data_IF_430895951129
#
_entry.id   IF_430895951129
#
_cell.length_a   1.000
_cell.length_b   1.000
_cell.length_c   1.000
_cell.angle_alpha   90.00
_cell.angle_beta   90.00
_cell.angle_gamma   90.00
#
_symmetry.space_group_name_H-M   'P 1'
#
loop_
_entity.id
_entity.type
_entity.pdbx_description
1 polymer ?
#
# COMPACT_ATOMS: atom_id res chain seq x y z
N UNK A 1 13.45 -3.40 16.67
CA UNK A 1 12.62 -3.68 15.94
C UNK A 1 11.95 -4.78 15.75
N UNK A 2 10.73 -4.52 15.40
CA UNK A 2 9.74 -5.50 16.27
C UNK A 2 9.56 -6.50 14.38
N UNK A 3 9.76 -7.77 14.46
CA UNK A 3 9.75 -8.54 13.16
C UNK A 3 7.98 -8.84 12.86
N UNK A 4 7.67 -7.77 12.41
CA UNK A 4 6.27 -7.74 12.03
C UNK A 4 6.39 -8.86 10.85
N UNK A 5 7.14 -10.22 10.78
CA UNK A 5 6.79 -11.43 9.66
C UNK A 5 5.28 -11.18 8.45
N UNK A 6 5.62 -10.29 7.34
CA UNK A 6 4.93 -10.59 6.68
C UNK A 6 4.20 -11.85 6.25
N UNK A 7 2.87 -12.15 7.38
CA UNK A 7 2.49 -13.10 7.40
C UNK A 7 0.92 -13.19 5.87
N UNK A 8 0.96 -14.47 5.71
CA UNK A 8 -0.21 -14.85 4.47
C UNK A 8 -1.86 -14.31 5.50
N UNK A 9 -1.66 -14.69 6.48
CA UNK A 9 -2.65 -15.00 7.49
C UNK A 9 -2.31 -14.59 9.17
N UNK A 10 -2.96 -13.01 9.60
CA UNK A 10 -2.72 -13.05 10.37
C UNK A 10 -3.88 -13.57 11.55
N UNK A 11 -3.18 -13.99 12.67
CA UNK A 11 -4.16 -14.03 14.17
C UNK A 11 -4.75 -13.16 14.39
N UNK A 12 -6.04 -12.67 14.85
CA UNK A 12 -6.79 -11.92 15.23
C UNK A 12 -5.85 -11.88 17.39
N UNK A 13 -5.69 -10.59 17.76
CA UNK A 13 -4.67 -10.86 18.71
C UNK A 13 -4.73 -9.35 19.22
N UNK A 14 -6.01 -8.51 19.53
CA UNK A 14 -6.38 -7.65 19.78
C UNK A 14 -4.80 -6.64 20.37
N UNK A 15 -3.82 -6.43 19.24
CA UNK A 15 -2.79 -6.02 18.80
C UNK A 15 -2.77 -4.24 18.99
N UNK A 16 -1.95 -3.56 19.05
CA UNK A 16 -2.69 -1.70 18.85
C UNK A 16 -2.46 -1.82 17.52
N UNK A 17 -1.52 -2.32 16.73
CA UNK A 17 -1.91 -2.37 15.07
C UNK A 17 -3.06 -2.79 14.72
N UNK A 18 -3.64 -3.96 14.98
CA UNK A 18 -5.07 -4.29 14.66
C UNK A 18 -6.19 -4.21 15.43
N UNK A 19 -6.41 -3.30 16.25
CA UNK A 19 -7.06 -2.30 16.57
C UNK A 19 -7.75 -1.01 16.18
N UNK A 20 -6.21 -0.57 15.62
CA UNK A 20 -6.43 0.49 14.91
C UNK A 20 -6.03 0.27 13.60
N UNK A 21 -5.75 -0.61 12.85
CA UNK A 21 -5.90 -1.39 11.86
C UNK A 21 -7.15 -2.15 11.44
N UNK A 22 -7.15 -3.40 11.25
CA UNK A 22 -8.24 -3.93 10.81
C UNK A 22 -9.67 -4.29 11.41
N UNK A 23 -9.03 -4.43 12.61
CA UNK A 23 -10.91 -3.84 13.76
C UNK A 23 -11.63 -3.01 13.58
N UNK A 24 -10.70 -1.52 13.74
CA UNK A 24 -11.79 -0.12 13.40
C UNK A 24 -12.37 -0.29 12.12
N UNK A 25 -11.04 -0.72 11.13
CA UNK A 25 -12.03 -0.58 9.68
C UNK A 25 -12.93 -1.32 9.23
N UNK A 26 -13.24 -2.41 9.44
CA UNK A 26 -14.30 -3.46 9.93
C UNK A 26 -15.44 -2.64 10.12
N UNK A 27 -15.33 -2.14 11.78
CA UNK A 27 -16.31 -1.90 12.02
C UNK A 27 -16.72 -0.89 11.20
N UNK A 28 -16.15 0.43 11.30
CA UNK A 28 -16.90 1.38 10.81
C UNK A 28 -17.00 1.42 8.99
N UNK A 29 -16.86 0.62 8.59
CA UNK A 29 -16.86 0.04 7.00
C UNK A 29 -18.42 0.01 6.81
N UNK A 30 -18.67 -0.96 8.04
CA UNK A 30 -19.94 -1.91 7.71
C UNK A 30 -21.13 -0.37 8.04
N UNK A 31 -20.64 0.55 8.22
CA UNK A 31 -22.10 1.90 8.21
C UNK A 31 -21.95 2.23 6.66
N UNK A 32 -20.63 2.46 5.75
CA UNK A 32 -20.61 3.02 4.96
C UNK A 32 -20.76 1.96 3.56
N UNK A 33 -21.72 1.88 3.13
CA UNK A 33 -22.20 0.75 1.59
C UNK A 33 -21.44 0.78 0.78
N UNK A 34 -20.37 1.55 0.35
CA UNK A 34 -19.50 1.39 -0.62
C UNK A 34 -17.80 1.09 0.03
N UNK A 35 -17.91 0.80 0.97
CA UNK A 35 -16.61 0.07 1.74
C UNK A 35 -17.29 -1.11 2.07
N UNK A 36 -18.24 -1.25 2.78
CA UNK A 36 -19.16 -2.76 2.83
C UNK A 36 -18.83 -3.44 1.78
N UNK A 37 -19.32 -3.22 0.53
CA UNK A 37 -19.45 -3.47 -0.66
C UNK A 37 -17.95 -4.13 -1.21
N UNK A 38 -17.06 -3.38 -0.80
CA UNK A 38 -15.63 -3.60 -1.27
C UNK A 38 -15.56 -4.74 -0.54
N UNK A 39 -14.58 -5.61 -2.17
CA UNK A 39 -14.21 -6.86 -2.02
C UNK A 39 -12.96 -7.26 -1.01
N UNK A 40 -12.31 -5.99 -0.49
CA UNK A 40 -11.38 -5.95 0.56
C UNK A 40 -12.69 -6.34 1.73
N UNK A 41 -13.84 -5.64 2.05
CA UNK A 41 -14.23 -5.56 3.57
C UNK A 41 -14.72 -6.91 3.66
N UNK A 42 -15.96 -7.51 2.53
CA UNK A 42 -16.23 -8.91 2.06
C UNK A 42 -15.36 -10.25 2.35
N UNK A 43 -14.04 -10.11 1.88
CA UNK A 43 -12.42 -10.98 2.29
C UNK A 43 -12.05 -11.03 3.58
N UNK A 44 -11.90 -9.98 4.04
CA UNK A 44 -11.65 -9.66 5.70
C UNK A 44 -12.52 -9.79 6.55
N UNK A 45 -13.89 -9.45 6.36
CA UNK A 45 -15.01 -10.27 7.23
C UNK A 45 -15.12 -11.56 7.32
N UNK A 46 -14.78 -12.14 6.09
CA UNK A 46 -15.04 -13.61 6.02
C UNK A 46 -14.04 -14.52 6.91
N UNK A 47 -12.70 -13.78 7.00
CA UNK A 47 -11.40 -14.16 7.42
C UNK A 47 -11.82 -14.06 8.78
N UNK A 48 -11.98 -13.03 9.33
CA UNK A 48 -12.47 -12.15 10.52
C UNK A 48 -12.86 -13.39 11.13
N UNK A 49 -14.36 -13.70 10.61
CA UNK A 49 -15.31 -14.46 11.55
C UNK A 49 -14.87 -16.36 11.48
N UNK A 50 -13.59 -16.42 11.05
CA UNK A 50 -12.38 -17.57 11.88
C UNK A 50 -11.61 -17.01 12.62
N UNK A 51 -11.08 -15.99 12.90
CA UNK A 51 -10.24 -15.61 13.79
C UNK A 51 -9.13 -14.83 13.28
N UNK A 52 -9.00 -14.79 11.70
CA UNK A 52 -8.02 -14.27 11.17
C UNK A 52 -7.95 -13.13 10.18
N UNK A 53 -6.77 -12.38 9.71
CA UNK A 53 -7.25 -11.54 9.11
C UNK A 53 -6.04 -11.76 7.51
N UNK A 54 -6.24 -11.27 6.32
CA UNK A 54 -5.21 -11.39 5.13
C UNK A 54 -4.06 -10.45 4.98
N UNK A 55 -3.26 -11.03 4.92
CA UNK A 55 -1.98 -9.81 4.80
C UNK A 55 -2.06 -10.04 2.70
N UNK A 56 -1.10 -8.70 2.67
CA UNK A 56 -1.43 -8.03 1.09
C UNK A 56 -1.10 -9.30 -0.20
N UNK A 57 -0.09 -10.46 0.35
CA UNK A 57 -0.19 -11.58 -0.54
C UNK A 57 -1.44 -12.30 -0.75
N UNK A 58 -1.96 -13.27 0.38
CA UNK A 58 -3.28 -13.34 0.42
C UNK A 58 -3.88 -12.55 -0.17
N UNK A 59 -4.49 -11.03 0.23
CA UNK A 59 -5.50 -10.74 -0.73
C UNK A 59 -5.03 -10.33 -1.97
N UNK A 60 -4.09 -10.36 -2.80
CA UNK A 60 -3.57 -10.21 -4.27
C UNK A 60 -4.06 -12.08 -4.65
N UNK A 61 -3.39 -12.61 -4.32
CA UNK A 61 -3.63 -14.25 -4.35
C UNK A 61 -5.29 -14.54 -4.83
N UNK A 62 -6.08 -14.76 -4.12
CA UNK A 62 -7.53 -14.17 -3.90
C UNK A 62 -8.24 -13.74 -4.75
N UNK A 63 -7.99 -12.38 -5.23
CA UNK A 63 -8.45 -11.30 -5.41
C UNK A 63 -8.49 -11.40 -7.02
N UNK A 64 -7.14 -11.85 -7.57
CA UNK A 64 -6.50 -12.05 -9.41
C UNK A 64 -6.60 -13.59 -9.34
N UNK A 65 -6.52 -14.62 -8.73
CA UNK A 65 -6.59 -15.84 -8.84
C UNK A 65 -6.37 -16.53 -10.84
N UNK A 66 -7.89 -15.89 -11.39
CA UNK A 66 -7.94 -16.04 -12.71
C UNK A 66 -7.64 -14.88 -13.79
N UNK A 67 -7.41 -13.93 -13.10
CA UNK A 67 -7.30 -13.01 -14.35
C UNK A 67 -5.76 -12.52 -14.59
N UNK A 68 -4.85 -13.37 -13.93
CA UNK A 68 -3.12 -13.11 -13.93
C UNK A 68 -2.15 -14.34 -14.97
N UNK A 69 -1.44 -13.94 -14.96
CA UNK A 69 -0.06 -15.32 -15.45
C UNK A 69 0.27 -15.63 -14.84
N UNK A 70 0.45 -15.18 -13.39
CA UNK A 70 1.27 -15.58 -12.02
C UNK A 70 1.71 -14.45 -11.31
N UNK A 71 2.03 -15.11 -10.38
CA UNK A 71 2.60 -14.16 -9.34
C UNK A 71 3.90 -14.13 -8.98
N UNK A 72 4.76 -12.69 -8.24
CA UNK A 72 6.01 -13.31 -8.37
C UNK A 72 6.35 -12.17 -6.71
N UNK A 73 6.98 -12.74 -5.63
CA UNK A 73 6.94 -12.29 -4.46
C UNK A 73 8.66 -11.92 -4.22
N UNK A 74 8.89 -11.14 -3.52
CA UNK A 74 10.29 -10.70 -3.38
C UNK A 74 10.24 -10.45 -2.04
N UNK A 75 11.50 -11.20 -0.51
CA UNK A 75 11.31 -10.69 0.57
C UNK A 75 13.45 -11.42 1.06
N UNK A 76 13.32 -10.59 1.87
CA UNK A 76 14.66 -11.16 2.45
C UNK A 76 14.43 -12.35 3.44
N UNK A 77 13.42 -12.54 4.34
CA UNK A 77 12.65 -12.89 5.11
C UNK A 77 11.73 -14.62 4.47
N UNK A 78 13.03 -15.59 4.31
CA UNK A 78 12.69 -17.00 3.43
C UNK A 78 11.63 -17.50 4.12
N UNK A 79 10.85 -17.24 5.40
CA UNK A 79 10.02 -17.80 6.25
C UNK A 79 8.79 -16.97 5.55
N UNK A 80 8.73 -15.91 5.83
CA UNK A 80 7.65 -15.18 4.59
C UNK A 80 7.06 -15.50 3.45
N UNK A 81 8.45 -15.70 2.63
CA UNK A 81 7.90 -16.56 1.19
C UNK A 81 7.66 -18.28 1.27
N UNK A 82 8.12 -19.22 2.09
CA UNK A 82 7.57 -19.81 2.61
C UNK A 82 5.93 -20.17 3.11
N UNK A 83 5.47 -18.96 3.45
CA UNK A 83 4.31 -18.79 4.18
C UNK A 83 3.30 -18.71 2.60
N UNK A 84 4.10 -17.81 1.99
CA UNK A 84 3.44 -17.38 0.69
C UNK A 84 3.05 -18.67 -0.30
N UNK A 85 3.77 -19.52 -0.03
CA UNK A 85 3.90 -21.01 -0.87
C UNK A 85 3.39 -21.95 -0.51
N UNK A 86 2.94 -21.72 1.20
CA UNK A 86 1.97 -23.00 1.86
C UNK A 86 0.59 -22.30 1.74
N UNK A 87 0.28 -21.04 1.94
CA UNK A 87 -1.14 -20.75 1.32
C UNK A 87 -1.05 -20.75 -0.03
N UNK A 88 -0.66 -20.82 -1.15
CA UNK A 88 -1.36 -20.87 -2.34
C UNK A 88 -1.43 -21.98 -2.38
N UNK A 89 -0.44 -23.49 -1.94
CA UNK A 89 -1.04 -24.54 -1.67
C UNK A 89 -2.17 -24.81 -1.15
N UNK A 90 -2.52 -24.34 0.46
CA UNK A 90 -3.53 -24.67 1.01
C UNK A 90 -5.06 -24.31 -0.17
N UNK A 91 -4.63 -23.03 -0.83
CA UNK A 91 -6.14 -21.96 -1.58
C UNK A 91 -5.93 -22.75 -3.33
N UNK A 92 -5.39 -23.71 -3.19
CA UNK A 92 -5.38 -24.55 -4.88
C UNK A 92 -4.89 -22.89 -5.38
N UNK A 93 -4.14 -21.97 -5.54
CA UNK A 93 -3.97 -21.07 -6.24
C UNK A 93 -3.87 -21.29 -8.01
N UNK A 94 -4.62 -20.65 -8.63
CA UNK A 94 -4.32 -21.53 -10.30
C UNK A 94 -2.89 -21.26 -10.75
N UNK A 95 -2.86 -19.82 -10.86
CA UNK A 95 -1.90 -19.47 -11.25
C UNK A 95 -0.07 -19.49 -10.93
N UNK A 96 0.87 -19.50 -11.22
CA UNK A 96 1.96 -19.84 -11.01
C UNK A 96 1.85 -19.12 -10.01
N UNK A 97 3.20 -19.46 -8.54
CA UNK A 97 3.87 -18.57 -7.67
C UNK A 97 4.91 -18.74 -7.92
N UNK A 98 5.81 -17.77 -7.96
CA UNK A 98 7.60 -17.60 -8.08
C UNK A 98 7.63 -16.68 -6.86
N UNK A 99 8.74 -17.43 -5.79
CA UNK A 99 9.13 -16.55 -4.69
C UNK A 99 10.93 -16.27 -5.11
N UNK A 100 11.48 -15.27 -4.15
CA UNK A 100 12.70 -14.89 -4.61
C UNK A 100 13.50 -14.11 -3.45
N UNK A 101 14.28 -15.00 -2.50
CA UNK A 101 14.85 -15.00 -1.87
C UNK A 101 15.71 -13.71 -1.59
N UNK A 102 15.58 -12.44 -2.15
CA UNK A 102 16.61 -11.57 -1.82
C UNK A 102 16.08 -10.30 -1.62
N UNK A 103 16.95 -9.38 -1.49
CA UNK A 103 16.54 -7.53 -1.99
C UNK A 103 15.71 -7.28 -2.86
N UNK A 104 14.36 -7.16 -2.49
CA UNK A 104 13.46 -6.71 -3.21
C UNK A 104 13.63 -5.76 -4.56
N UNK A 105 14.36 -4.72 -4.06
CA UNK A 105 14.85 -3.65 -5.23
C UNK A 105 15.64 -4.15 -6.33
N UNK A 106 16.32 -4.74 -6.06
CA UNK A 106 17.51 -5.28 -6.64
C UNK A 106 16.96 -6.75 -7.57
N UNK A 107 16.48 -7.07 -6.59
CA UNK A 107 15.35 -8.80 -7.74
C UNK A 107 14.40 -8.05 -8.48
N UNK A 108 13.67 -7.18 -8.21
CA UNK A 108 12.35 -6.60 -9.35
C UNK A 108 13.41 -5.98 -10.57
N UNK A 109 14.44 -4.79 -10.33
CA UNK A 109 15.07 -4.20 -11.41
C UNK A 109 15.42 -5.15 -12.14
N UNK A 110 16.03 -6.12 -11.82
CA UNK A 110 17.50 -7.38 -12.49
C UNK A 110 16.00 -7.87 -13.93
N UNK A 111 14.68 -8.00 -13.19
CA UNK A 111 13.78 -8.88 -13.82
C UNK A 111 12.77 -8.10 -14.35
N UNK A 112 12.75 -6.91 -14.36
CA UNK A 112 11.81 -5.55 -15.01
C UNK A 112 12.03 -5.58 -16.69
N UNK A 113 13.16 -5.85 -17.08
CA UNK A 113 13.16 -5.60 -18.55
C UNK A 113 12.45 -7.03 -19.30
N UNK A 114 12.39 -8.32 -18.69
CA UNK A 114 11.87 -9.29 -18.79
C UNK A 114 9.92 -9.52 -18.59
N UNK A 115 9.60 -8.57 -18.01
CA UNK A 115 8.40 -8.83 -17.62
C UNK A 115 7.58 -7.76 -18.63
N UNK A 116 6.05 -8.46 -19.21
CA UNK A 116 5.32 -7.74 -20.08
C UNK A 116 4.53 -6.76 -19.39
N UNK A 117 4.30 -5.87 -20.23
CA UNK A 117 4.17 -4.18 -20.14
C UNK A 117 2.70 -4.69 -19.09
N UNK A 118 2.16 -5.85 -19.30
CA UNK A 118 0.59 -5.87 -18.58
C UNK A 118 0.79 -6.04 -16.99
N UNK A 119 1.98 -6.22 -16.58
CA UNK A 119 2.23 -6.11 -15.06
C UNK A 119 1.74 -5.46 -14.46
N UNK A 120 1.32 -5.61 -13.12
CA UNK A 120 0.97 -4.48 -11.95
C UNK A 120 1.97 -4.91 -11.22
N UNK A 121 2.42 -3.51 -10.68
CA UNK A 121 3.91 -3.62 -9.15
C UNK A 121 2.82 -2.94 -7.98
N UNK A 122 2.98 -3.93 -7.18
CA UNK A 122 2.63 -3.47 -5.76
C UNK A 122 3.64 -3.07 -4.88
N UNK A 123 4.07 -2.18 -4.36
CA UNK A 123 5.47 -1.47 -3.71
C UNK A 123 5.01 -1.41 -2.34
N UNK A 124 5.29 -1.90 -1.83
CA UNK A 124 4.92 -1.48 -0.09
C UNK A 124 6.05 -1.68 0.94
N UNK A 125 6.71 -0.75 0.96
CA UNK A 125 7.94 -0.40 1.60
C UNK A 125 7.78 0.09 2.99
N UNK A 126 8.33 -0.16 4.30
CA UNK A 126 8.22 0.62 5.47
C UNK A 126 9.06 2.14 5.43
N UNK A 127 10.51 2.16 4.37
CA UNK A 127 10.69 3.75 4.04
C UNK A 127 10.75 3.68 2.50
N UNK A 128 10.17 4.53 1.65
CA UNK A 128 10.64 4.25 0.58
C UNK A 128 11.76 4.97 0.21
N UNK A 129 12.59 6.31 0.72
CA UNK A 129 13.78 6.67 0.76
C UNK A 129 15.29 6.00 0.40
N UNK A 130 14.68 4.94 1.50
CA UNK A 130 15.63 3.76 2.35
C UNK A 130 16.70 3.24 0.62
N UNK A 131 17.75 3.49 1.03
CA UNK A 131 19.15 2.98 -0.44
C UNK A 131 19.10 1.51 0.15
N UNK A 132 19.30 0.46 -0.72
CA UNK A 132 19.72 -0.34 -0.79
C UNK A 132 21.33 -0.34 -1.05
N UNK A 133 21.98 -2.17 -0.82
CA UNK A 133 23.71 -1.81 -0.56
C UNK A 133 23.72 -1.00 -2.04
N UNK A 134 23.22 -1.52 -2.95
CA UNK A 134 23.37 -1.13 -4.35
C UNK A 134 23.47 0.65 -4.62
N UNK A 135 22.50 1.37 -3.69
CA UNK A 135 22.18 2.58 -3.71
C UNK A 135 21.31 3.01 -3.99
N UNK A 136 20.24 1.80 -4.40
CA UNK A 136 18.93 2.01 -5.10
C UNK A 136 17.99 1.83 -4.05
N UNK A 137 16.40 2.45 -4.63
CA UNK A 137 15.34 2.88 -3.75
C UNK A 137 14.57 1.92 -4.21
N UNK A 138 12.97 2.15 -3.66
CA UNK A 138 11.48 1.63 -3.91
C UNK A 138 11.50 2.86 -5.22
N UNK A 139 11.70 3.75 -5.40
CA UNK A 139 11.17 4.85 -6.04
C UNK A 139 12.09 4.40 -7.85
N UNK A 140 13.50 3.85 -7.55
CA UNK A 140 13.97 3.14 -8.82
C UNK A 140 13.51 2.12 -9.44
N UNK A 141 12.65 1.59 -8.68
CA UNK A 141 12.00 0.20 -9.20
C UNK A 141 10.69 0.67 -10.04
N UNK A 142 9.90 1.86 -8.98
CA UNK A 142 8.92 2.44 -9.36
C UNK A 142 8.70 2.58 -10.88
N UNK A 143 10.09 3.66 -11.15
CA UNK A 143 10.33 4.90 -12.07
C UNK A 143 10.50 3.66 -13.34
N UNK A 144 11.34 2.84 -13.14
CA UNK A 144 11.86 2.12 -13.98
C UNK A 144 10.44 1.42 -14.64
N UNK A 145 9.89 1.00 -13.77
CA UNK A 145 8.71 -0.34 -14.09
C UNK A 145 7.53 0.90 -15.59
N UNK A 146 7.53 2.00 -14.36
CA UNK A 146 6.33 3.03 -14.90
C UNK A 146 7.07 3.27 -16.65
N UNK A 147 8.66 3.60 -16.65
CA UNK A 147 8.67 3.70 -18.26
C UNK A 147 8.33 2.91 -19.27
N UNK A 148 8.97 1.29 -18.46
CA UNK A 148 8.58 0.25 -19.26
C UNK A 148 6.86 0.28 -19.49
N UNK A 149 5.85 1.25 -18.94
CA UNK A 149 4.38 0.99 -19.21
C UNK A 149 3.77 0.33 -18.23
N UNK A 150 4.81 -0.72 -17.39
CA UNK A 150 3.84 -1.24 -16.32
C UNK A 150 2.85 -0.13 -15.52
N UNK A 151 1.64 -0.79 -14.98
CA UNK A 151 0.96 -0.20 -14.13
C UNK A 151 1.09 -0.42 -12.32
N UNK A 152 1.80 0.81 -11.44
CA UNK A 152 2.53 0.94 -10.41
C UNK A 152 1.57 1.23 -9.07
N UNK A 153 1.55 0.80 -8.08
CA UNK A 153 1.00 1.45 -7.08
C UNK A 153 1.73 1.28 -5.57
N UNK A 154 2.53 2.13 -4.99
CA UNK A 154 2.96 2.40 -4.32
C UNK A 154 2.41 3.17 -3.36
N UNK A 155 2.63 2.51 -2.00
CA UNK A 155 2.48 2.55 -0.24
C UNK A 155 3.44 3.36 0.29
N UNK A 156 3.72 4.32 1.01
CA UNK A 156 4.16 4.79 2.02
C UNK A 156 3.73 5.55 3.38
N UNK A 157 4.26 5.56 4.28
CA UNK A 157 3.65 6.09 5.36
C UNK A 157 4.24 7.46 5.98
N UNK A 158 4.23 7.67 6.91
CA UNK A 158 4.50 8.88 7.53
C UNK A 158 3.96 9.36 9.35
N UNK A 159 5.08 10.04 10.50
CA UNK A 159 4.76 10.42 11.13
C UNK A 159 3.84 11.52 11.49
N UNK A 160 4.91 12.66 11.05
CA UNK A 160 4.72 13.92 10.88
C UNK A 160 4.77 14.64 10.02
N UNK A 161 4.33 15.91 10.14
CA UNK A 161 3.98 16.30 8.86
C UNK A 161 5.16 17.06 8.41
N UNK A 162 6.61 17.35 8.46
CA UNK A 162 7.46 17.66 8.07
C UNK A 162 8.28 16.55 7.49
N UNK A 163 8.19 15.49 8.01
CA UNK A 163 8.38 14.05 7.55
C UNK A 163 7.72 13.52 6.06
N UNK A 164 6.37 13.93 6.24
CA UNK A 164 5.74 13.92 4.82
C UNK A 164 6.18 14.92 3.96
N UNK A 165 6.67 16.39 4.56
CA UNK A 165 7.36 17.03 3.10
C UNK A 165 8.40 16.67 2.81
N UNK A 166 9.02 16.04 2.97
CA UNK A 166 10.48 15.44 3.11
C UNK A 166 10.18 14.64 1.71
N UNK A 167 9.03 14.01 2.46
CA UNK A 167 9.00 12.38 1.19
C UNK A 167 8.31 13.00 -0.29
N UNK A 168 7.30 13.77 -0.22
CA UNK A 168 6.45 14.72 -1.00
C UNK A 168 7.82 15.51 -1.72
N UNK A 169 8.63 16.00 -1.26
CA UNK A 169 9.80 17.21 -2.79
C UNK A 169 10.95 15.27 -2.65
N UNK A 170 11.29 14.50 -1.95
CA UNK A 170 11.74 12.90 -2.70
C UNK A 170 11.59 12.63 -3.66
N UNK A 171 10.20 12.22 -3.72
CA UNK A 171 8.81 11.50 -4.37
C UNK A 171 9.17 12.52 -6.11
N UNK A 172 8.81 13.87 -5.96
CA UNK A 172 8.70 14.79 -7.04
C UNK A 172 9.88 14.89 -7.77
N UNK A 173 11.02 15.06 -7.15
CA UNK A 173 12.10 15.33 -7.69
C UNK A 173 12.64 14.07 -8.07
N UNK A 174 12.37 12.55 -7.94
CA UNK A 174 12.60 11.56 -8.01
C UNK A 174 12.13 11.32 -9.57
N UNK A 175 10.75 11.44 -9.62
CA UNK A 175 9.50 11.80 -10.67
C UNK A 175 10.30 12.36 -11.71
N UNK A 176 10.20 13.87 -11.49
CA UNK A 176 10.50 14.72 -12.63
C UNK A 176 12.18 14.31 -13.00
N UNK A 177 13.08 14.25 -12.55
CA UNK A 177 14.15 13.54 -12.67
C UNK A 177 14.06 12.01 -13.68
N UNK A 178 13.09 11.34 -13.54
CA UNK A 178 12.56 10.12 -14.97
C UNK A 178 11.66 10.62 -16.03
N UNK A 179 11.45 11.89 -15.98
CA UNK A 179 10.33 12.59 -16.81
C UNK A 179 8.86 11.59 -16.98
N UNK A 180 8.46 11.21 -15.46
CA UNK A 180 7.30 10.62 -15.23
C UNK A 180 6.35 12.37 -15.12
N UNK A 181 5.56 12.77 -15.62
CA UNK A 181 4.87 13.40 -15.31
C UNK A 181 3.33 13.08 -15.32
N UNK A 182 2.78 12.18 -15.16
CA UNK A 182 1.26 11.39 -15.64
C UNK A 182 1.48 10.30 -13.99
N UNK A 183 1.04 11.24 -13.32
CA UNK A 183 0.81 9.97 -12.19
C UNK A 183 0.15 10.48 -10.88
N UNK A 184 -0.57 10.17 -10.07
CA UNK A 184 -1.71 10.16 -9.10
C UNK A 184 -0.90 9.91 -7.68
N UNK A 185 -1.01 10.69 -6.83
CA UNK A 185 -0.98 10.34 -5.32
C UNK A 185 -1.98 10.84 -4.35
N UNK A 186 -2.53 10.41 -3.45
CA UNK A 186 -3.64 10.25 -2.52
C UNK A 186 -2.77 9.90 -1.04
N UNK A 187 -2.56 11.14 -0.31
CA UNK A 187 -2.80 10.95 1.10
C UNK A 187 -3.91 11.18 2.22
N UNK A 188 -4.03 10.28 3.32
CA UNK A 188 -4.38 10.19 4.34
C UNK A 188 -3.73 10.98 5.12
N UNK A 189 -4.42 11.90 5.97
CA UNK A 189 -3.63 12.20 7.09
C UNK A 189 -4.73 12.86 8.36
N UNK A 190 -4.04 11.64 9.28
CA UNK A 190 -4.48 12.95 10.88
C UNK A 190 -4.49 13.69 11.77
N UNK A 191 -5.36 14.48 11.94
CA UNK A 191 -5.50 15.65 12.42
C UNK A 191 -4.42 15.16 13.71
N UNK A 192 -4.53 14.46 14.61
CA UNK A 192 -3.53 14.05 15.66
C UNK A 192 -1.92 14.29 14.93
N UNK A 193 -1.91 13.73 13.53
CA UNK A 193 -0.20 14.44 13.26
C UNK A 193 -0.07 15.74 13.35
N UNK A 194 -0.79 16.89 13.82
CA UNK A 194 -0.36 18.49 13.92
C UNK A 194 -0.09 18.54 15.81
N UNK A 195 -0.14 17.56 16.69
CA UNK A 195 -0.03 17.88 17.92
C UNK A 195 1.48 16.20 18.40
N UNK A 196 2.28 17.27 18.75
CA UNK A 196 3.56 16.95 19.28
C UNK A 196 3.47 15.92 20.23
N UNK A 197 2.46 15.41 20.64
CA UNK A 197 2.53 15.07 22.22
C UNK A 197 1.58 13.35 22.28
N UNK A 198 1.31 13.38 20.31
CA UNK A 198 1.01 12.06 20.48
C UNK A 198 1.67 11.16 20.54
N UNK A 199 1.85 10.50 21.49
CA UNK A 199 2.37 8.77 21.38
C UNK A 199 1.68 7.85 20.46
N UNK A 200 2.00 6.83 19.30
CA UNK A 200 1.03 6.49 18.50
C UNK A 200 1.83 5.23 18.47
N UNK A 201 1.22 3.92 18.89
CA UNK A 201 2.14 2.23 17.71
C UNK A 201 0.43 2.08 17.34
N UNK A 202 1.22 2.11 16.32
CA UNK A 202 2.06 1.87 15.72
C UNK A 202 3.08 2.96 15.18
N UNK A 203 3.00 4.37 15.20
CA UNK A 203 3.61 5.57 15.04
C UNK A 203 3.14 6.34 13.87
N UNK A 204 2.22 5.44 13.00
CA UNK A 204 2.04 5.85 11.32
C UNK A 204 1.03 7.03 11.55
N UNK A 205 1.07 8.22 11.39
CA UNK A 205 -0.13 9.22 11.44
C UNK A 205 -0.70 9.79 9.90
N UNK A 206 -0.04 9.03 9.42
CA UNK A 206 -0.66 9.15 7.49
C UNK A 206 0.55 8.47 6.67
N UNK A 207 -0.50 8.26 5.26
CA UNK A 207 0.35 7.57 4.64
C UNK A 207 -0.39 8.29 2.92
N UNK A 208 0.51 7.62 2.21
CA UNK A 208 0.09 8.03 0.61
C UNK A 208 0.38 6.78 -0.08
N UNK A 209 -0.40 6.58 -1.06
CA UNK A 209 -0.43 5.89 -2.07
C UNK A 209 0.09 7.12 -3.51
N UNK A 210 0.96 6.48 -4.39
CA UNK A 210 1.45 7.14 -5.06
C UNK A 210 1.50 6.01 -6.73
N UNK A 211 0.35 6.42 -7.59
CA UNK A 211 0.06 5.46 -9.05
C UNK A 211 0.70 5.95 -10.14
N UNK A 212 1.03 5.13 -11.05
CA UNK A 212 1.65 5.61 -12.39
C UNK A 212 1.12 4.66 -13.67
N UNK A 213 0.64 4.61 -14.60
CA UNK A 213 -0.18 4.11 -15.59
C UNK A 213 -1.51 3.39 -15.23
N UNK A 214 -2.04 3.94 -14.17
CA UNK A 214 -3.30 3.48 -14.07
C UNK A 214 -4.12 4.26 -15.32
N UNK A 215 -5.79 3.02 -15.15
CA UNK A 215 -6.69 3.74 -15.87
C UNK A 215 -7.17 4.96 -15.31
N UNK A 216 -7.67 5.53 -15.92
CA UNK A 216 -8.93 6.87 -15.73
C UNK A 216 -10.02 5.99 -14.27
N UNK A 217 -10.59 4.71 -15.03
CA UNK A 217 -11.29 4.32 -13.76
C UNK A 217 -10.66 3.99 -12.73
N UNK A 218 -9.40 3.27 -12.78
CA UNK A 218 -8.55 2.99 -12.05
C UNK A 218 -8.29 3.87 -10.35
N UNK A 219 -7.72 5.30 -11.54
CA UNK A 219 -7.70 6.48 -10.68
C UNK A 219 -8.91 6.59 -9.85
N UNK A 220 -10.36 7.33 -10.60
CA UNK A 220 -11.55 7.39 -9.79
C UNK A 220 -11.73 6.27 -8.41
N UNK A 221 -11.22 5.23 -8.38
CA UNK A 221 -11.83 4.17 -7.75
C UNK A 221 -10.72 4.53 -6.24
N UNK A 222 -9.66 4.89 -6.68
CA UNK A 222 -8.32 5.32 -5.31
C UNK A 222 -9.14 6.50 -4.67
N UNK A 223 -9.76 7.92 -5.49
CA UNK A 223 -10.29 8.84 -4.91
C UNK A 223 -11.38 8.84 -4.48
N UNK A 224 -11.64 7.86 -4.58
CA UNK A 224 -13.23 7.28 -4.18
C UNK A 224 -13.33 6.61 -2.72
N UNK A 225 -12.50 5.77 -2.54
CA UNK A 225 -12.05 5.03 -1.90
C UNK A 225 -11.33 5.72 -0.78
N UNK A 226 -10.02 6.23 -1.19
CA UNK A 226 -9.62 7.17 0.01
C UNK A 226 -10.47 8.26 0.47
N UNK A 227 -11.25 9.03 -0.14
CA UNK A 227 -12.44 9.86 0.11
C UNK A 227 -13.18 8.95 1.68
N UNK A 228 -13.28 8.02 1.25
CA UNK A 228 -14.43 6.97 2.62
C UNK A 228 -13.56 6.86 3.25
N UNK A 229 -12.30 5.95 3.50
CA UNK A 229 -11.26 5.82 4.26
C UNK A 229 -10.86 7.34 5.15
N UNK A 230 -10.95 8.46 4.94
CA UNK A 230 -11.04 9.63 5.57
C UNK A 230 -11.61 9.76 5.81
N UNK A 231 -13.48 9.70 5.54
CA UNK A 231 -14.64 9.90 6.44
C UNK A 231 -14.57 9.08 7.87
N UNK A 232 -14.69 7.42 7.76
CA UNK A 232 -13.83 6.65 8.62
C UNK A 232 -12.73 6.71 9.65
N UNK A 233 -12.21 7.33 9.30
CA UNK A 233 -11.04 7.20 10.07
C UNK A 233 -10.28 8.41 10.98
N UNK A 234 -11.03 9.92 10.47
CA UNK A 234 -11.02 11.17 11.06
C UNK A 234 -10.93 10.89 12.49
N UNK A 235 -11.51 10.19 13.49
CA UNK A 235 -11.35 10.49 14.62
C UNK A 235 -11.00 8.66 15.31
N UNK A 236 -10.25 8.15 14.66
CA UNK A 236 -9.52 7.09 14.91
C UNK A 236 -8.62 6.21 15.83
N UNK A 237 -8.24 7.29 16.28
CA UNK A 237 -6.81 7.08 17.62
C UNK A 237 -7.03 8.10 18.87
N UNK A 238 -8.20 8.83 18.13
CA UNK A 238 -8.00 10.67 19.24
C UNK A 238 -8.88 10.86 19.37
N UNK A 239 -10.27 10.57 20.09
CA UNK A 239 -11.40 11.10 20.33
C UNK A 239 -10.96 11.90 21.56
N UNK A 240 -10.27 11.85 22.71
CA UNK A 240 -9.49 12.36 23.41
C UNK A 240 -9.14 14.17 23.53
N UNK A 241 -8.39 13.57 21.97
CA UNK A 241 -7.31 14.75 21.65
C UNK A 241 -8.12 15.67 20.15
N UNK A 242 -9.16 15.49 20.31
CA UNK A 242 -9.98 16.24 18.67
C UNK A 242 -9.27 15.67 17.47
N UNK A 243 -9.08 14.49 17.44
CA UNK A 243 -7.93 14.19 15.87
C UNK A 243 -8.89 14.08 14.87
N UNK A 244 -8.94 14.44 13.73
CA UNK A 244 -9.65 13.97 12.49
C UNK A 244 -8.54 13.79 11.10
N UNK A 245 -8.93 13.48 10.80
CA UNK A 245 -8.41 12.58 9.23
C UNK A 245 -9.02 13.28 7.72
N UNK A 246 -8.13 13.79 7.22
CA UNK A 246 -8.52 14.21 5.63
C UNK A 246 -7.76 13.50 4.82
N UNK A 247 -8.12 13.81 3.61
CA UNK A 247 -7.74 13.13 2.25
C UNK A 247 -7.01 14.54 1.65
N UNK A 248 -5.67 14.35 1.83
CA UNK A 248 -5.06 15.41 1.18
C UNK A 248 -4.82 14.63 -0.60
N UNK A 249 -5.94 14.70 -1.48
CA UNK A 249 -6.13 14.14 -3.03
C UNK A 249 -4.67 15.39 -3.58
N UNK A 250 -3.76 15.18 -4.18
CA UNK A 250 -2.82 15.54 -4.45
C UNK A 250 -3.29 16.27 -6.50
N UNK A 251 -4.72 15.99 -6.78
CA UNK A 251 -4.88 16.44 -7.52
C UNK A 251 -5.63 17.89 -7.57
N UNK A 252 -5.45 18.31 -6.44
CA UNK A 252 -6.09 19.79 -5.75
C UNK A 252 -4.31 20.90 -5.59
N UNK A 253 -3.97 21.10 -7.25
CA UNK A 253 -3.41 22.54 -7.01
C UNK A 253 -1.91 22.86 -5.68
N UNK A 254 -1.55 22.17 -4.94
CA UNK A 254 -0.34 22.23 -4.27
C UNK A 254 0.65 20.59 -4.24
N UNK A 255 -0.02 20.04 -4.67
CA UNK A 255 0.15 18.13 -4.70
C UNK A 255 0.52 17.67 -6.04
N UNK A 256 1.24 16.96 -6.14
CA UNK A 256 1.87 15.71 -6.97
C UNK A 256 1.06 15.40 -8.14
N UNK A 257 -0.30 16.21 -8.33
CA UNK A 257 -1.10 15.68 -9.79
C UNK A 257 -0.49 16.43 -11.27
N UNK A 258 0.26 15.70 -12.19
CA UNK A 258 0.75 16.62 -13.00
C UNK A 258 -0.64 16.55 -13.83
N UNK A 259 -1.33 17.37 -14.42
CA UNK A 259 -2.39 17.54 -15.45
C UNK A 259 -1.84 16.48 -16.43
N UNK A 260 -2.57 15.27 -16.55
CA UNK A 260 -2.69 14.94 -17.74
C UNK A 260 -2.75 15.71 -19.19
N UNK A 261 -1.67 15.46 -19.56
CA UNK A 261 -2.06 16.30 -21.21
C UNK A 261 -2.84 15.30 -22.04
N UNK A 262 -3.75 15.80 -22.39
CA UNK A 262 -4.65 14.79 -23.43
C UNK A 262 -4.00 15.28 -24.67
#
# INVERSE_FOLDING_TARGET
ASDVYKRQIYTMAHTPEQEYGIYYFLNEANEDVILRNSLYYQLESESMANGNYLGSPALAMKVLNNDIKGHLFFDLEKGALENIETFARRQAVTPPIKTFNCDSVDGVLKILPSLPKSTFLHIDPYEIDKRNNNGHTYLDVLTSATKLGMKCLLWYGFMTINEKQVLNKYVSEKLSKAGINDYACSELIMNAIKKDTVVCNPGILGSGILATNLSPKSDAMIQTYSKKLVAIYKDARYKEFDGSLYNDIISKKQNIRIKRHL
#
